data_IF_410468762316
#
_entry.id   IF_410468762316
#
_cell.length_a   1.000
_cell.length_b   1.000
_cell.length_c   1.000
_cell.angle_alpha   90.00
_cell.angle_beta   90.00
_cell.angle_gamma   90.00
#
_symmetry.space_group_name_H-M   'P 1'
#
loop_
_entity.id
_entity.type
_entity.pdbx_description
1 polymer ?
#
# COMPACT_ATOMS: atom_id res chain seq x y z
N UNK A 1 10.82 35.25 -25.18
CA UNK A 1 9.96 34.93 -24.01
C UNK A 1 9.22 34.18 -23.66
N UNK A 2 9.44 32.91 -23.26
CA UNK A 2 8.81 31.42 -23.20
C UNK A 2 7.44 31.94 -21.87
N UNK A 3 6.16 31.90 -22.74
CA UNK A 3 5.22 32.34 -21.61
C UNK A 3 4.14 31.04 -21.06
N UNK A 4 4.49 31.00 -19.49
CA UNK A 4 3.83 29.90 -18.65
C UNK A 4 2.64 28.41 -19.60
N UNK A 5 3.93 27.52 -19.39
CA UNK A 5 2.83 26.40 -19.29
C UNK A 5 3.39 25.35 -18.27
N UNK A 6 2.59 26.25 -17.02
CA UNK A 6 2.17 25.23 -15.95
C UNK A 6 1.47 25.38 -15.09
N UNK A 7 -0.15 24.85 -15.10
CA UNK A 7 -1.05 25.12 -13.55
C UNK A 7 -1.55 24.26 -13.59
N UNK A 8 -1.79 23.36 -13.56
CA UNK A 8 -3.12 22.42 -13.26
C UNK A 8 -2.93 22.82 -11.96
N UNK A 9 -4.04 22.72 -11.52
CA UNK A 9 -4.48 23.09 -9.94
C UNK A 9 -4.21 21.98 -9.20
N UNK A 10 -2.76 21.67 -8.21
CA UNK A 10 -2.28 20.91 -7.77
C UNK A 10 -3.82 19.91 -6.64
N UNK A 11 -4.56 19.02 -7.33
CA UNK A 11 -5.32 18.62 -6.96
C UNK A 11 -4.67 17.61 -5.62
N UNK A 12 -5.04 17.88 -4.55
CA UNK A 12 -4.67 17.72 -3.18
C UNK A 12 -5.75 16.41 -2.99
N UNK A 13 -4.66 15.71 -3.53
CA UNK A 13 -4.91 14.33 -3.17
C UNK A 13 -4.68 13.87 -1.83
N UNK A 14 -5.81 14.35 -1.11
CA UNK A 14 -6.11 13.76 0.21
C UNK A 14 -5.38 12.12 0.76
N UNK A 15 -4.35 12.45 1.80
CA UNK A 15 -3.75 11.60 2.07
C UNK A 15 -4.54 10.31 2.83
N UNK A 16 -5.30 10.34 3.21
CA UNK A 16 -6.95 9.81 3.95
C UNK A 16 -7.05 8.77 2.90
N UNK A 17 -7.97 9.67 1.48
CA UNK A 17 -8.53 8.89 0.62
C UNK A 17 -7.46 8.43 -0.12
N UNK A 18 -6.27 8.72 -0.29
CA UNK A 18 -4.95 7.80 -0.57
C UNK A 18 -4.97 6.28 0.08
N UNK A 19 -4.47 6.34 1.39
CA UNK A 19 -4.65 5.37 2.23
C UNK A 19 -6.03 4.34 2.14
N UNK A 20 -7.29 4.83 1.90
CA UNK A 20 -8.53 4.01 1.69
C UNK A 20 -8.54 3.44 0.77
N UNK A 21 -8.15 3.77 -0.60
CA UNK A 21 -7.85 3.04 -1.49
C UNK A 21 -6.83 1.97 -1.40
N UNK A 22 -5.66 2.40 -1.19
CA UNK A 22 -4.53 1.60 -0.45
C UNK A 22 -5.06 -0.21 0.04
N UNK A 23 -5.98 0.36 1.16
CA UNK A 23 -6.45 -0.13 1.88
C UNK A 23 -7.34 -2.01 1.24
N UNK A 24 -8.58 -0.80 0.31
CA UNK A 24 -9.42 -1.43 -0.67
C UNK A 24 -8.42 -2.34 -1.52
N UNK A 25 -7.50 -1.63 -2.11
CA UNK A 25 -6.57 -2.66 -3.01
C UNK A 25 -5.94 -3.67 -2.51
N UNK A 26 -5.18 -3.69 -0.80
CA UNK A 26 -4.57 -4.80 -0.09
C UNK A 26 -5.73 -6.18 0.11
N UNK A 27 -6.96 -5.50 0.40
CA UNK A 27 -8.13 -6.05 0.59
C UNK A 27 -8.54 -7.34 -0.85
N UNK A 28 -8.10 -6.87 -1.77
CA UNK A 28 -8.93 -7.31 -2.83
C UNK A 28 -7.49 -8.46 -2.98
N UNK A 29 -6.23 -7.90 -3.37
CA UNK A 29 -5.23 -9.09 -3.08
C UNK A 29 -4.86 -9.80 -2.56
N UNK A 30 -5.40 -10.06 -0.99
CA UNK A 30 -5.33 -10.88 -0.17
C UNK A 30 -6.56 -11.97 -0.49
N UNK A 31 -7.62 -11.44 -0.40
CA UNK A 31 -9.15 -12.20 -1.54
C UNK A 31 -8.25 -13.08 -2.61
N UNK A 32 -7.97 -12.58 -3.13
CA UNK A 32 -7.20 -13.30 -4.74
C UNK A 32 -5.83 -14.61 -3.93
N UNK A 33 -5.07 -13.76 -3.41
CA UNK A 33 -4.12 -15.18 -2.98
C UNK A 33 -4.65 -16.02 -1.93
N UNK A 34 -5.54 -15.71 -1.35
CA UNK A 34 -6.12 -17.08 -0.80
C UNK A 34 -7.12 -17.46 -1.26
N UNK A 35 -7.72 -17.30 -2.98
CA UNK A 35 -8.24 -18.04 -3.51
C UNK A 35 -7.83 -19.29 -5.00
N UNK A 36 -6.25 -18.33 -4.64
CA UNK A 36 -4.94 -19.40 -5.54
C UNK A 36 -4.49 -20.45 -4.50
N UNK A 37 -4.62 -19.91 -3.18
CA UNK A 37 -4.13 -20.76 -2.13
C UNK A 37 -5.01 -22.17 -2.29
N UNK A 38 -6.07 -21.82 -1.92
CA UNK A 38 -7.26 -22.91 -2.61
C UNK A 38 -6.99 -23.93 -3.53
N UNK A 39 -6.82 -22.75 -4.85
CA UNK A 39 -6.48 -24.08 -5.82
C UNK A 39 -5.59 -24.73 -5.92
N UNK A 40 -4.40 -23.91 -5.10
CA UNK A 40 -3.04 -25.10 -5.27
C UNK A 40 -3.37 -25.91 -4.46
N UNK A 41 -3.90 -26.04 -3.33
CA UNK A 41 -4.11 -27.10 -2.29
C UNK A 41 -4.87 -28.22 -3.04
N UNK A 42 -6.23 -28.08 -3.46
CA UNK A 42 -6.97 -28.39 -4.51
C UNK A 42 -6.10 -29.52 -5.66
N UNK A 43 -4.91 -28.51 -6.18
CA UNK A 43 -4.34 -29.56 -7.22
C UNK A 43 -3.58 -30.67 -6.20
N UNK A 44 -2.89 -30.17 -5.25
CA UNK A 44 -1.68 -31.03 -4.31
C UNK A 44 -3.30 -32.31 -4.47
N UNK A 45 -4.38 -32.44 -3.69
CA UNK A 45 -5.12 -33.22 -3.58
C UNK A 45 -5.59 -34.16 -4.76
N UNK A 46 -5.74 -33.75 -6.07
CA UNK A 46 -5.23 -34.40 -7.10
C UNK A 46 -4.62 -35.05 -7.58
N UNK A 47 -3.37 -34.49 -7.53
CA UNK A 47 -2.17 -35.04 -7.80
C UNK A 47 -1.94 -36.71 -6.90
N UNK A 48 -2.37 -36.25 -5.77
CA UNK A 48 -2.59 -37.25 -4.86
C UNK A 48 -3.32 -38.34 -5.07
N UNK A 49 -4.59 -38.45 -5.71
CA UNK A 49 -5.52 -39.18 -6.47
C UNK A 49 -4.94 -39.86 -7.99
N UNK A 50 -4.20 -39.11 -8.47
CA UNK A 50 -3.61 -39.46 -9.76
C UNK A 50 -2.94 -40.53 -9.56
N UNK A 51 -1.77 -40.60 -8.37
CA UNK A 51 -0.38 -40.80 -7.94
C UNK A 51 -1.43 -42.50 -7.31
N UNK A 52 -2.29 -42.46 -6.30
CA UNK A 52 -3.01 -43.42 -6.05
C UNK A 52 -3.57 -44.44 -7.50
N UNK A 53 -3.61 -43.67 -8.40
CA UNK A 53 -4.52 -44.20 -9.51
C UNK A 53 -3.42 -44.46 -10.40
N UNK A 54 -2.22 -44.80 -10.05
CA UNK A 54 -0.76 -44.98 -10.51
C UNK A 54 -0.94 -44.32 -12.41
N UNK A 55 -1.39 -42.81 -12.27
CA UNK A 55 -1.50 -41.99 -13.45
C UNK A 55 -0.40 -41.28 -13.31
N UNK A 56 0.75 -41.53 -13.24
CA UNK A 56 2.05 -40.37 -13.12
C UNK A 56 2.16 -39.17 -13.77
N UNK A 57 1.81 -39.36 -15.60
CA UNK A 57 1.31 -38.25 -16.39
C UNK A 57 0.43 -37.13 -15.65
N UNK A 58 -0.74 -37.22 -15.21
CA UNK A 58 -1.78 -36.79 -14.41
C UNK A 58 -1.17 -36.18 -13.33
N UNK A 59 -0.45 -36.83 -12.69
CA UNK A 59 -0.33 -36.56 -10.92
C UNK A 59 0.75 -34.75 -11.01
N UNK A 60 1.60 -35.30 -12.54
CA UNK A 60 2.90 -34.54 -12.91
C UNK A 60 2.26 -32.73 -13.09
N UNK A 61 0.78 -32.94 -14.23
CA UNK A 61 0.57 -31.86 -14.67
C UNK A 61 -0.40 -31.50 -13.34
N UNK A 62 -0.86 -31.74 -12.57
CA UNK A 62 -1.41 -30.84 -11.19
C UNK A 62 -0.51 -30.59 -10.35
N UNK A 63 1.00 -31.14 -10.43
CA UNK A 63 2.14 -30.33 -9.36
C UNK A 63 2.47 -29.47 -10.19
N UNK A 64 2.69 -28.87 -11.82
CA UNK A 64 3.24 -28.05 -12.32
C UNK A 64 1.87 -26.82 -12.44
N UNK A 65 0.49 -27.23 -12.37
CA UNK A 65 -0.39 -26.56 -12.10
C UNK A 65 -0.45 -25.77 -10.84
N UNK A 66 -0.19 -26.39 -9.46
CA UNK A 66 0.59 -26.06 -8.26
C UNK A 66 1.29 -25.35 -8.37
N UNK A 67 2.42 -25.63 -9.16
CA UNK A 67 3.42 -24.73 -8.60
C UNK A 67 3.20 -23.18 -9.66
N UNK A 68 2.87 -22.72 -11.29
CA UNK A 68 2.00 -21.96 -11.67
C UNK A 68 1.32 -20.72 -10.72
N UNK A 69 0.82 -21.41 -9.69
CA UNK A 69 -0.68 -20.91 -8.43
C UNK A 69 0.27 -20.46 -7.62
N UNK A 70 1.36 -21.02 -7.19
CA UNK A 70 2.55 -20.48 -6.03
C UNK A 70 3.26 -19.27 -6.39
N UNK A 71 3.98 -19.37 -7.96
CA UNK A 71 4.92 -18.45 -8.42
C UNK A 71 3.63 -17.00 -8.61
N UNK A 72 2.03 -17.08 -8.68
CA UNK A 72 1.21 -15.95 -8.35
C UNK A 72 0.96 -15.61 -6.77
N UNK A 73 0.95 -16.63 -5.89
CA UNK A 73 0.87 -16.33 -4.78
C UNK A 73 2.18 -14.95 -4.27
N UNK A 74 3.28 -15.81 -4.54
CA UNK A 74 5.11 -14.89 -4.42
C UNK A 74 4.37 -13.68 -4.95
N UNK A 75 4.11 -13.70 -6.31
CA UNK A 75 4.21 -12.32 -6.72
C UNK A 75 3.25 -11.31 -6.23
N UNK A 76 1.48 -12.20 -5.53
CA UNK A 76 1.22 -11.11 -4.81
C UNK A 76 1.07 -10.82 -3.80
N UNK A 77 2.27 -11.50 -2.99
CA UNK A 77 3.03 -11.46 -1.72
C UNK A 77 3.79 -9.74 -1.62
N UNK A 78 4.25 -10.11 -3.25
CA UNK A 78 5.11 -8.73 -2.93
C UNK A 78 4.69 -7.76 -3.89
N UNK A 79 3.69 -7.31 -4.02
CA UNK A 79 2.39 -5.89 -4.41
C UNK A 79 1.86 -5.86 -2.88
N UNK A 80 1.66 -6.99 -2.41
CA UNK A 80 1.25 -6.80 -0.84
C UNK A 80 2.18 -5.56 0.21
N UNK A 81 3.02 -6.60 -0.01
CA UNK A 81 4.54 -5.46 1.01
C UNK A 81 4.91 -4.23 0.36
N UNK A 82 4.95 -3.78 -1.40
CA UNK A 82 4.76 -2.22 -1.39
C UNK A 82 3.70 -1.67 -1.25
N UNK A 83 2.73 -2.11 -0.99
CA UNK A 83 1.47 -1.33 -0.47
C UNK A 83 1.50 -0.92 0.47
N UNK A 84 2.34 -2.08 1.59
CA UNK A 84 2.32 -1.78 3.19
C UNK A 84 3.23 -0.58 2.92
N UNK A 85 4.74 -1.06 2.37
CA UNK A 85 5.89 0.30 2.19
C UNK A 85 5.57 1.85 1.93
N UNK A 86 4.32 1.70 0.85
CA UNK A 86 3.54 3.25 0.75
C UNK A 86 2.44 3.61 1.39
N UNK A 87 1.76 3.04 2.72
CA UNK A 87 1.07 3.14 3.36
C UNK A 87 2.20 3.89 4.60
N UNK A 88 3.06 2.67 4.65
CA UNK A 88 4.07 3.38 6.14
C UNK A 88 4.42 5.44 5.86
N UNK A 89 4.54 4.67 4.43
CA UNK A 89 5.57 6.59 3.83
C UNK A 89 4.23 7.46 3.83
N UNK A 90 3.18 7.28 3.92
CA UNK A 90 2.03 8.38 3.69
C UNK A 90 1.76 8.66 5.51
N UNK A 91 1.70 7.70 5.77
CA UNK A 91 1.83 8.18 7.23
C UNK A 91 2.76 8.63 7.90
N UNK A 92 3.98 8.61 7.72
CA UNK A 92 5.13 9.33 7.98
C UNK A 92 5.20 11.10 7.53
N UNK A 93 4.99 10.74 6.13
CA UNK A 93 4.47 12.02 5.50
C UNK A 93 3.91 12.89 6.01
N UNK A 94 2.40 12.83 6.58
CA UNK A 94 1.02 13.07 7.19
C UNK A 94 1.69 13.65 8.52
N UNK A 95 2.32 13.23 9.49
CA UNK A 95 3.12 13.20 10.74
C UNK A 95 3.84 14.08 10.78
N UNK A 96 4.91 14.21 9.46
CA UNK A 96 5.62 15.22 9.27
C UNK A 96 4.85 16.77 9.00
N UNK A 97 3.81 16.53 8.15
CA UNK A 97 2.90 17.92 7.65
C UNK A 97 2.19 18.22 9.06
N UNK A 98 1.48 17.25 10.22
CA UNK A 98 1.08 18.20 10.96
C UNK A 98 2.00 18.29 12.19
N UNK A 99 3.30 17.90 11.80
CA UNK A 99 4.30 18.76 12.85
C UNK A 99 5.05 20.09 12.52
N UNK A 100 5.04 20.27 11.29
CA UNK A 100 5.25 21.42 10.74
C UNK A 100 4.29 22.55 11.07
N UNK A 101 3.20 22.14 10.49
CA UNK A 101 2.19 23.07 10.75
C UNK A 101 1.91 23.43 12.04
N UNK A 102 1.93 22.80 13.20
CA UNK A 102 2.11 22.95 14.77
C UNK A 102 3.38 24.27 15.25
N UNK A 103 5.02 23.66 14.66
CA UNK A 103 5.88 24.55 15.03
C UNK A 103 5.37 26.30 13.80
N UNK A 104 4.59 26.07 12.88
CA UNK A 104 4.26 27.19 12.37
C UNK A 104 3.43 28.17 13.23
N UNK A 105 2.59 27.49 13.45
CA UNK A 105 1.49 27.88 14.70
C UNK A 105 2.27 28.40 16.02
N UNK A 106 3.22 27.58 16.68
CA UNK A 106 4.16 28.24 17.62
C UNK A 106 4.78 28.87 17.60
N UNK A 107 5.17 29.21 15.96
CA UNK A 107 6.09 30.31 15.55
C UNK A 107 5.12 31.61 15.50
N UNK A 108 4.25 31.63 14.97
CA UNK A 108 3.17 33.05 14.69
C UNK A 108 2.84 33.46 16.18
N UNK A 109 2.59 32.52 17.31
CA UNK A 109 1.52 32.67 18.48
C UNK A 109 3.47 33.24 19.48
N UNK A 110 4.73 32.55 19.00
CA UNK A 110 5.93 33.57 19.82
C UNK A 110 5.80 34.61 19.39
N UNK A 111 6.15 35.05 17.90
CA UNK A 111 6.16 35.89 17.07
C UNK A 111 4.71 37.26 17.78
N UNK A 112 3.67 36.80 17.75
CA UNK A 112 2.69 38.03 18.18
C UNK A 112 3.20 38.49 19.95
N UNK A 113 3.45 37.36 20.74
CA UNK A 113 3.75 37.62 22.08
C UNK A 113 4.98 38.43 22.34
N UNK A 114 6.30 38.52 21.29
CA UNK A 114 7.49 39.86 21.43
C UNK A 114 6.42 40.89 21.10
N UNK A 115 5.87 41.00 19.99
CA UNK A 115 5.23 42.53 19.29
C UNK A 115 4.40 42.99 20.95
N UNK A 116 3.73 42.14 20.80
CA UNK A 116 3.05 42.88 22.52
C UNK A 116 3.83 42.77 23.20
N UNK A 117 4.58 42.54 24.23
CA UNK A 117 5.54 42.66 24.99
C UNK A 117 6.84 44.27 24.56
N UNK A 118 7.05 44.00 23.17
CA UNK A 118 7.70 45.57 22.96
C UNK A 118 6.68 46.55 23.10
N UNK A 119 5.52 46.70 22.75
CA UNK A 119 4.59 47.63 22.85
C UNK A 119 3.62 47.92 23.96
N UNK A 120 4.49 47.13 25.07
CA UNK A 120 4.22 47.42 26.87
C UNK A 120 4.86 48.22 27.46
N UNK A 121 6.23 48.02 27.55
CA UNK A 121 7.62 48.73 27.31
C UNK A 121 7.70 50.20 27.44
N UNK A 122 7.65 50.99 28.25
CA UNK A 122 7.64 52.49 28.47
C UNK A 122 8.73 53.24 27.65
#
# INVERSE_FOLDING_TARGET
MFTRIFGKPKQETNALTTIDKLNETLEMLEKKEKVLQKKASAEVERAREFTKAKNKKAAIQCLKKKRLYEQQIETLGNFQLRIHDQMIMLEGAKATTETVDALRTGAAAMKAMQKATYVSLP
#
